data_IF_485177520365
#
_entry.id   IF_485177520365
#
_cell.length_a   1.000
_cell.length_b   1.000
_cell.length_c   1.000
_cell.angle_alpha   90.00
_cell.angle_beta   90.00
_cell.angle_gamma   90.00
#
_symmetry.space_group_name_H-M   'P 1'
#
loop_
_entity.id
_entity.type
_entity.pdbx_description
1 polymer ?
#
# COMPACT_ATOMS: atom_id res chain seq x y z
N UNK A 1 -40.33 25.72 -28.08
CA UNK A 1 -39.24 24.88 -26.73
C UNK A 1 -38.94 26.36 -25.65
N UNK A 2 -39.86 27.11 -25.33
CA UNK A 2 -40.05 28.77 -25.05
C UNK A 2 -41.41 28.66 -23.90
N UNK A 3 -41.84 28.07 -23.22
CA UNK A 3 -42.50 27.68 -22.54
C UNK A 3 -42.32 26.69 -21.54
N UNK A 4 -41.54 27.01 -20.71
CA UNK A 4 -41.86 27.02 -18.90
C UNK A 4 -40.56 27.79 -18.45
N UNK A 5 -39.95 28.53 -18.75
CA UNK A 5 -38.77 29.82 -17.61
C UNK A 5 -39.45 30.90 -16.99
N UNK A 6 -41.22 30.07 -16.99
CA UNK A 6 -41.72 31.39 -16.72
C UNK A 6 -42.70 31.03 -15.23
N UNK A 7 -42.24 29.92 -14.19
CA UNK A 7 -42.80 29.77 -13.28
C UNK A 7 -42.21 29.51 -11.63
N UNK A 8 -41.33 30.57 -11.36
CA UNK A 8 -40.64 30.65 -10.34
C UNK A 8 -40.24 31.77 -9.60
N UNK A 9 -40.84 32.50 -10.26
CA UNK A 9 -41.12 34.33 -9.49
C UNK A 9 -42.20 34.67 -8.22
N UNK A 10 -42.57 33.80 -7.31
CA UNK A 10 -42.98 34.14 -6.16
C UNK A 10 -42.96 32.85 -5.11
N UNK A 11 -42.22 34.05 -3.79
CA UNK A 11 -42.22 33.81 -2.62
C UNK A 11 -41.19 34.05 -1.90
N UNK A 12 -41.43 35.73 -1.85
CA UNK A 12 -40.67 36.21 -0.40
C UNK A 12 -42.07 35.92 0.80
N UNK A 13 -41.13 35.11 1.63
CA UNK A 13 -41.78 35.58 2.78
C UNK A 13 -40.69 35.19 3.75
N UNK A 14 -40.50 36.87 4.37
CA UNK A 14 -39.91 36.90 5.69
C UNK A 14 -40.53 36.63 6.52
N UNK A 15 -40.18 35.69 8.05
CA UNK A 15 -40.60 35.36 9.13
C UNK A 15 -39.73 35.17 10.08
N UNK A 16 -39.72 35.84 10.76
CA UNK A 16 -39.25 35.41 12.23
C UNK A 16 -37.77 35.47 13.07
N UNK A 17 -37.19 36.73 13.39
CA UNK A 17 -36.32 36.72 14.60
C UNK A 17 -37.20 35.88 15.85
N UNK A 18 -35.95 34.48 15.91
CA UNK A 18 -36.71 34.36 17.45
C UNK A 18 -35.37 34.27 18.35
N UNK A 19 -35.48 34.15 19.35
CA UNK A 19 -34.71 34.50 20.16
C UNK A 19 -33.33 33.26 21.00
N UNK A 20 -32.11 33.84 21.14
CA UNK A 20 -31.55 33.16 22.26
C UNK A 20 -31.12 31.34 21.88
N UNK A 21 -30.16 31.55 20.62
CA UNK A 21 -29.84 30.31 20.48
C UNK A 21 -28.12 29.76 21.12
N UNK A 22 -28.25 29.75 22.60
CA UNK A 22 -27.27 28.82 23.38
C UNK A 22 -26.08 28.39 22.69
N UNK A 23 -24.55 28.35 22.49
CA UNK A 23 -23.99 27.87 21.64
C UNK A 23 -23.73 26.17 21.72
N UNK A 24 -23.88 25.71 20.53
CA UNK A 24 -23.81 24.12 20.92
C UNK A 24 -21.82 23.82 21.91
N UNK A 25 -22.19 23.13 22.67
CA UNK A 25 -21.06 22.87 22.94
C UNK A 25 -20.29 22.35 22.17
N UNK A 26 -18.45 22.49 22.23
CA UNK A 26 -18.03 21.58 20.91
C UNK A 26 -17.80 20.35 21.36
N UNK A 27 -17.70 19.06 20.19
CA UNK A 27 -17.50 18.12 20.79
C UNK A 27 -16.19 17.65 20.90
N UNK A 28 -15.84 16.77 21.71
CA UNK A 28 -15.20 16.14 22.31
C UNK A 28 -14.34 16.01 20.79
N UNK A 29 -13.05 16.88 21.16
CA UNK A 29 -11.88 16.67 20.05
C UNK A 29 -11.71 14.83 19.95
N UNK A 30 -11.19 14.41 18.43
CA UNK A 30 -11.11 13.09 18.19
C UNK A 30 -10.13 12.86 18.66
N UNK A 31 -9.83 11.53 19.38
CA UNK A 31 -8.13 11.21 20.05
C UNK A 31 -7.53 10.66 19.32
N UNK A 32 -6.47 11.57 19.27
CA UNK A 32 -5.69 11.33 18.00
C UNK A 32 -4.88 9.89 18.04
N UNK A 33 -5.38 8.96 16.64
CA UNK A 33 -4.80 7.42 16.16
C UNK A 33 -3.34 7.64 16.79
N UNK A 34 -2.85 6.87 17.32
CA UNK A 34 -1.51 6.30 17.46
C UNK A 34 -1.05 6.12 16.20
N UNK A 35 0.26 6.99 16.45
CA UNK A 35 0.91 7.07 15.36
C UNK A 35 1.39 5.93 14.92
N UNK A 36 1.14 5.90 13.75
CA UNK A 36 1.99 4.41 13.03
C UNK A 36 3.61 4.17 13.28
N UNK A 37 3.57 2.83 14.10
CA UNK A 37 5.31 3.34 14.75
C UNK A 37 6.15 3.16 13.50
N UNK A 38 7.39 4.42 13.04
CA UNK A 38 7.79 4.25 11.39
C UNK A 38 8.84 3.01 11.79
N UNK A 39 8.05 1.78 10.27
CA UNK A 39 9.12 0.34 10.20
C UNK A 39 10.71 0.73 10.01
N UNK A 40 11.43 0.57 10.97
CA UNK A 40 12.76 0.80 11.44
C UNK A 40 13.21 0.03 10.11
N UNK A 41 14.43 0.54 9.47
CA UNK A 41 15.04 0.08 7.95
C UNK A 41 15.92 -1.07 8.79
N UNK A 42 15.72 -2.23 8.45
CA UNK A 42 17.01 -3.08 8.19
C UNK A 42 17.91 -3.25 6.95
N UNK A 43 19.88 -3.01 7.46
CA UNK A 43 20.25 -3.03 6.60
C UNK A 43 21.03 -4.63 6.69
N UNK A 44 21.22 -5.22 5.44
CA UNK A 44 22.17 -6.34 5.28
C UNK A 44 23.11 -6.25 4.36
N UNK A 45 24.20 -7.23 4.20
CA UNK A 45 25.32 -7.11 3.86
C UNK A 45 25.01 -7.92 2.45
N UNK A 46 25.00 -8.03 1.53
CA UNK A 46 24.54 -8.56 0.52
C UNK A 46 26.11 -9.18 -0.41
N UNK A 47 26.61 -10.11 -1.17
CA UNK A 47 27.14 -10.51 -1.67
C UNK A 47 26.71 -10.34 -3.13
N UNK A 48 27.74 -9.91 -4.01
CA UNK A 48 26.95 -10.01 -5.34
C UNK A 48 27.66 -11.11 -6.20
N UNK A 49 27.13 -11.99 -6.70
CA UNK A 49 27.71 -12.92 -7.70
C UNK A 49 29.11 -12.56 -8.46
N UNK A 50 29.88 -12.84 -8.32
CA UNK A 50 31.52 -12.93 -9.14
C UNK A 50 32.32 -11.43 -8.26
N UNK A 51 31.36 -10.94 -6.83
CA UNK A 51 32.72 -9.82 -6.28
C UNK A 51 32.63 -10.55 -4.62
N UNK A 52 33.94 -10.35 -4.03
CA UNK A 52 34.23 -10.61 -2.70
C UNK A 52 33.87 -9.11 -1.82
N UNK A 53 33.66 -8.42 -2.41
CA UNK A 53 33.09 -7.13 -1.75
C UNK A 53 31.63 -7.06 -1.89
N UNK A 54 30.90 -6.95 -0.87
CA UNK A 54 29.75 -6.68 -0.47
C UNK A 54 29.03 -5.40 -0.12
N UNK A 55 27.74 -5.20 -0.95
CA UNK A 55 27.12 -4.17 -0.62
C UNK A 55 26.15 -3.98 0.44
N UNK A 56 26.07 -2.84 0.91
CA UNK A 56 24.96 -2.88 2.26
C UNK A 56 23.79 -2.19 1.10
N UNK A 57 22.49 -3.21 1.60
CA UNK A 57 21.10 -2.77 1.38
C UNK A 57 20.27 -2.33 2.57
N UNK A 58 19.25 -1.46 2.71
CA UNK A 58 18.67 -0.79 3.58
C UNK A 58 17.08 -1.17 3.29
N UNK A 59 16.50 -2.01 4.08
CA UNK A 59 15.12 -1.88 3.71
C UNK A 59 14.14 -2.43 4.88
N UNK A 60 12.78 -2.00 4.90
CA UNK A 60 11.90 -2.46 5.47
C UNK A 60 11.72 -4.18 5.78
N UNK A 61 11.49 -4.40 7.02
CA UNK A 61 10.87 -5.64 7.14
C UNK A 61 10.19 -6.41 6.31
N UNK A 62 9.15 -5.52 5.84
CA UNK A 62 7.70 -5.75 4.90
C UNK A 62 8.31 -6.01 3.58
N UNK A 63 9.76 -5.11 2.95
CA UNK A 63 10.25 -5.17 1.65
C UNK A 63 11.14 -6.69 1.76
N UNK A 64 11.67 -7.26 3.08
CA UNK A 64 12.81 -7.69 2.86
C UNK A 64 11.82 -9.10 3.05
N UNK A 65 10.59 -9.39 3.50
CA UNK A 65 9.83 -10.83 3.09
C UNK A 65 9.49 -10.58 1.82
N UNK A 66 8.81 -10.20 0.86
CA UNK A 66 8.58 -9.38 -0.70
C UNK A 66 9.75 -10.59 -1.10
N UNK A 67 10.79 -10.13 -1.04
CA UNK A 67 12.47 -10.59 -1.37
C UNK A 67 12.28 -11.87 -1.27
N UNK A 68 12.03 -12.02 -0.01
CA UNK A 68 12.45 -13.42 0.28
C UNK A 68 11.43 -14.46 -0.47
N UNK A 69 10.26 -14.48 -0.60
CA UNK A 69 9.21 -15.01 -1.21
C UNK A 69 9.56 -15.08 -2.47
N UNK A 70 10.12 -13.97 -2.68
CA UNK A 70 10.17 -14.00 -4.35
C UNK A 70 11.84 -14.72 -4.89
N UNK A 71 12.70 -14.88 -3.49
CA UNK A 71 13.82 -15.94 -4.18
C UNK A 71 12.82 -17.55 -3.79
N UNK A 72 12.38 -17.58 -2.90
CA UNK A 72 11.68 -19.44 -2.68
C UNK A 72 11.14 -20.20 -4.12
N UNK A 73 9.83 -18.73 -4.11
CA UNK A 73 9.27 -19.61 -5.56
C UNK A 73 10.39 -19.72 -6.66
N UNK A 74 11.48 -18.85 -6.82
CA UNK A 74 11.94 -18.92 -7.91
C UNK A 74 12.93 -20.49 -7.63
N UNK A 75 13.50 -20.35 -6.24
CA UNK A 75 14.14 -21.83 -5.69
C UNK A 75 13.37 -23.18 -5.87
N UNK A 76 11.79 -22.73 -5.50
CA UNK A 76 10.98 -24.16 -5.93
C UNK A 76 11.09 -24.58 -7.29
N UNK A 77 10.81 -23.54 -8.07
CA UNK A 77 10.55 -23.75 -9.45
C UNK A 77 11.83 -24.24 -10.07
N UNK A 78 12.81 -23.66 -9.44
CA UNK A 78 14.54 -24.31 -10.10
C UNK A 78 14.68 -25.86 -9.69
N UNK A 79 14.35 -26.20 -8.44
CA UNK A 79 14.30 -27.49 -8.06
C UNK A 79 13.46 -28.54 -8.59
N UNK A 80 12.29 -28.24 -8.81
CA UNK A 80 11.50 -28.91 -9.62
C UNK A 80 11.97 -29.45 -10.86
N UNK A 81 12.62 -28.59 -11.65
CA UNK A 81 13.39 -28.71 -12.98
C UNK A 81 14.52 -29.11 -13.46
N UNK A 82 15.45 -29.68 -11.92
CA UNK A 82 16.57 -29.76 -12.14
C UNK A 82 16.48 -31.25 -11.10
N UNK A 83 15.32 -32.00 -11.74
CA UNK A 83 14.85 -33.34 -10.71
C UNK A 83 15.05 -34.29 -12.45
N UNK A 84 14.56 -33.32 -13.35
CA UNK A 84 14.81 -34.01 -14.59
C UNK A 84 16.35 -33.92 -16.00
N UNK A 85 17.55 -33.39 -15.05
CA UNK A 85 18.48 -33.29 -15.99
C UNK A 85 19.28 -34.29 -15.31
N UNK A 86 18.68 -35.55 -14.70
CA UNK A 86 19.64 -36.67 -13.55
C UNK A 86 19.83 -37.73 -15.35
N UNK A 87 19.36 -37.51 -15.67
CA UNK A 87 19.23 -38.74 -17.34
C UNK A 87 19.83 -38.40 -18.26
N UNK A 88 21.70 -38.71 -18.42
CA UNK A 88 22.25 -38.66 -19.27
C UNK A 88 22.00 -40.36 -19.36
N UNK A 89 21.28 -40.32 -20.63
CA UNK A 89 22.28 -41.91 -21.15
C UNK A 89 22.90 -41.65 -22.64
N UNK A 90 24.19 -41.62 -22.58
CA UNK A 90 24.77 -42.59 -23.69
C UNK A 90 23.98 -41.72 -25.10
N UNK A 91 24.34 -40.94 -25.40
CA UNK A 91 24.26 -40.37 -27.03
C UNK A 91 25.24 -41.06 -28.42
N UNK A 92 26.15 -41.84 -28.71
CA UNK A 92 26.88 -41.70 -29.93
C UNK A 92 25.83 -41.87 -31.06
N UNK A 93 26.50 -40.91 -31.92
CA UNK A 93 26.30 -40.80 -33.20
C UNK A 93 26.50 -42.32 -33.82
#
# INVERSE_FOLDING_TARGET
MLMIILGFAMSLMAQAAEPGQAAPAAPPAPAAAPAAVPEKKICRSMVMTGSIMGKRSCRTNAEWAKLQRSTDEAWESARGKRGFVSRSPSDPQ
#
